data_IF_580250265887
#
_entry.id   IF_580250265887
#
_cell.length_a   1.000
_cell.length_b   1.000
_cell.length_c   1.000
_cell.angle_alpha   90.00
_cell.angle_beta   90.00
_cell.angle_gamma   90.00
#
_symmetry.space_group_name_H-M   'P 1'
#
loop_
_entity.id
_entity.type
_entity.pdbx_description
1 polymer ?
#
# COMPACT_ATOMS: atom_id res chain seq x y z
N UNK A 1 -11.92 8.99 20.17
CA UNK A 1 -10.65 9.32 19.59
C UNK A 1 -10.33 10.36 19.87
N UNK A 2 -8.75 9.96 20.10
CA UNK A 2 -7.99 11.14 20.06
C UNK A 2 -8.56 12.22 18.68
N UNK A 3 -8.83 13.71 18.92
CA UNK A 3 -8.44 14.03 17.85
C UNK A 3 -7.07 14.30 17.30
N UNK A 4 -7.25 14.35 15.94
CA UNK A 4 -6.04 14.58 15.14
C UNK A 4 -4.80 15.63 16.05
N UNK A 5 -3.78 15.03 16.64
CA UNK A 5 -2.97 15.80 17.43
C UNK A 5 -2.20 16.16 16.60
N UNK A 6 -1.70 17.16 15.83
CA UNK A 6 -0.80 17.92 15.11
C UNK A 6 0.52 17.48 15.82
N UNK A 7 0.94 16.40 15.01
CA UNK A 7 2.47 16.45 15.04
C UNK A 7 3.31 17.83 14.33
N UNK A 8 3.92 18.32 15.17
CA UNK A 8 4.63 19.56 15.37
C UNK A 8 4.25 21.30 15.30
N UNK A 9 3.51 21.05 16.46
CA UNK A 9 2.69 22.54 16.43
C UNK A 9 1.77 23.23 16.12
N UNK A 10 1.43 22.94 14.63
CA UNK A 10 0.14 23.48 14.34
C UNK A 10 -0.94 22.89 15.31
N UNK A 11 -1.89 24.28 14.76
CA UNK A 11 -3.13 23.71 15.54
C UNK A 11 -3.72 23.17 14.96
N UNK A 12 -4.67 22.45 16.25
CA UNK A 12 -5.60 20.93 15.14
C UNK A 12 -6.66 21.85 14.85
N UNK A 13 -7.18 21.17 12.98
CA UNK A 13 -7.88 21.64 12.28
C UNK A 13 -9.18 20.94 12.95
N UNK A 14 -9.73 21.95 13.31
CA UNK A 14 -11.21 21.26 14.29
C UNK A 14 -12.80 21.55 13.10
N UNK A 15 -11.91 21.86 11.33
CA UNK A 15 -13.47 21.95 10.59
C UNK A 15 -13.42 21.11 9.79
N UNK A 16 -12.52 19.96 9.98
CA UNK A 16 -12.83 18.93 8.88
C UNK A 16 -14.57 18.09 8.54
N UNK A 17 -15.03 18.27 9.61
CA UNK A 17 -16.50 17.40 9.49
C UNK A 17 -16.99 18.51 8.80
N UNK A 18 -16.87 19.60 8.97
CA UNK A 18 -17.67 20.79 8.35
C UNK A 18 -17.86 20.66 7.34
N UNK A 19 -16.30 20.69 6.85
CA UNK A 19 -15.81 20.44 5.17
C UNK A 19 -16.57 19.64 4.51
N UNK A 20 -16.35 18.40 5.11
CA UNK A 20 -16.74 16.86 4.71
C UNK A 20 -18.22 17.36 4.44
N UNK A 21 -18.88 17.66 4.97
CA UNK A 21 -20.55 17.80 5.27
C UNK A 21 -20.91 18.73 4.06
N UNK A 22 -19.98 19.95 3.98
CA UNK A 22 -20.50 20.78 2.70
C UNK A 22 -19.88 20.46 1.58
N UNK A 23 -18.92 19.35 1.24
CA UNK A 23 -18.79 19.01 0.36
C UNK A 23 -19.47 17.84 -0.25
N UNK A 24 -20.39 17.14 0.78
CA UNK A 24 -21.01 16.00 0.20
C UNK A 24 -22.42 16.82 0.28
N UNK A 25 -22.43 17.81 0.82
CA UNK A 25 -23.77 18.14 0.04
C UNK A 25 -24.25 19.28 -1.01
N UNK A 26 -23.21 19.25 -1.32
CA UNK A 26 -22.76 20.07 -2.88
C UNK A 26 -21.97 19.50 -4.03
N UNK A 27 -22.46 18.50 -4.49
CA UNK A 27 -21.62 17.40 -5.35
C UNK A 27 -21.60 18.06 -6.86
N UNK A 28 -22.17 18.91 -7.48
CA UNK A 28 -21.83 19.86 -8.51
C UNK A 28 -20.92 20.61 -8.28
N UNK A 29 -21.09 21.34 -6.92
CA UNK A 29 -19.57 22.08 -6.95
C UNK A 29 -18.24 21.57 -6.20
N UNK A 30 -18.53 21.01 -5.42
CA UNK A 30 -17.01 19.80 -5.35
C UNK A 30 -17.34 18.47 -5.57
N UNK A 31 -16.88 18.25 -6.88
CA UNK A 31 -17.55 16.73 -7.22
C UNK A 31 -16.07 15.94 -6.62
N UNK A 32 -16.59 14.16 -6.08
CA UNK A 32 -15.49 13.70 -5.13
C UNK A 32 -15.52 11.88 -6.11
N UNK A 33 -14.46 11.63 -6.17
CA UNK A 33 -13.98 10.31 -7.01
C UNK A 33 -15.45 9.58 -6.66
N UNK A 34 -15.95 8.89 -7.88
CA UNK A 34 -16.98 8.07 -8.12
C UNK A 34 -16.72 6.35 -8.06
N UNK A 35 -15.52 6.30 -8.88
CA UNK A 35 -15.34 4.70 -9.10
C UNK A 35 -13.69 4.73 -9.37
N UNK A 36 -12.87 3.83 -9.04
CA UNK A 36 -11.94 3.58 -9.39
C UNK A 36 -11.10 4.38 -10.58
N UNK A 37 -11.75 4.71 -11.39
CA UNK A 37 -11.07 5.35 -13.20
C UNK A 37 -10.69 7.08 -12.55
N UNK A 38 -11.56 7.56 -11.57
CA UNK A 38 -11.16 8.81 -10.97
C UNK A 38 -9.83 8.39 -10.05
N UNK A 39 -9.34 7.76 -9.74
CA UNK A 39 -7.61 7.51 -8.62
C UNK A 39 -6.83 8.72 -9.45
N UNK A 40 -6.69 9.26 -8.31
CA UNK A 40 -5.50 10.43 -8.78
C UNK A 40 -3.44 9.56 -8.71
N UNK A 41 -3.59 9.33 -10.13
CA UNK A 41 -2.35 8.83 -10.00
C UNK A 41 -1.01 9.47 -10.51
N UNK A 42 -0.40 9.11 -10.67
CA UNK A 42 1.28 9.47 -11.10
C UNK A 42 1.61 8.30 -11.98
N UNK A 43 1.36 8.64 -13.35
CA UNK A 43 2.12 7.38 -14.40
C UNK A 43 3.31 7.83 -15.06
N UNK A 44 4.40 6.99 -15.02
CA UNK A 44 5.53 6.74 -15.40
C UNK A 44 5.74 6.33 -16.81
N UNK A 45 6.31 6.95 -17.88
CA UNK A 45 6.60 6.61 -19.00
C UNK A 45 7.60 5.89 -19.55
N UNK A 46 8.01 5.24 -18.61
CA UNK A 46 9.33 4.25 -19.33
C UNK A 46 10.60 5.41 -18.96
N UNK A 47 11.71 4.82 -19.13
CA UNK A 47 12.94 5.56 -19.66
C UNK A 47 12.74 7.16 -20.21
N UNK A 48 13.21 8.00 -19.58
CA UNK A 48 13.94 8.08 -18.55
C UNK A 48 13.38 8.33 -17.21
N UNK A 49 12.24 8.42 -16.88
CA UNK A 49 11.38 8.73 -16.01
C UNK A 49 10.68 7.19 -15.20
N UNK A 50 11.32 6.47 -15.48
CA UNK A 50 10.62 5.25 -14.76
C UNK A 50 10.07 5.68 -13.37
N UNK A 51 9.43 4.35 -12.31
CA UNK A 51 9.00 4.40 -11.29
C UNK A 51 9.98 4.29 -10.33
N UNK A 52 10.29 5.42 -9.27
CA UNK A 52 11.48 5.39 -8.58
C UNK A 52 11.02 3.91 -7.81
N UNK A 53 10.77 3.47 -7.21
CA UNK A 53 10.15 1.98 -6.84
C UNK A 53 11.28 0.74 -7.62
N UNK A 54 10.48 0.56 -8.57
CA UNK A 54 11.34 -0.25 -9.42
C UNK A 54 12.58 0.44 -9.56
N UNK A 55 13.24 1.71 -9.56
CA UNK A 55 14.75 1.65 -9.90
C UNK A 55 15.62 1.38 -8.16
N UNK A 56 14.69 1.50 -7.56
CA UNK A 56 15.50 1.29 -6.21
C UNK A 56 15.36 -0.01 -5.78
N UNK A 57 14.11 -0.69 -6.35
CA UNK A 57 13.76 -2.48 -5.65
C UNK A 57 14.32 -3.15 -6.81
N UNK A 58 14.19 -3.32 -8.20
CA UNK A 58 14.90 -4.18 -9.20
C UNK A 58 16.68 -3.76 -9.53
N UNK A 59 16.52 -2.69 -9.29
CA UNK A 59 17.82 -2.06 -10.21
C UNK A 59 18.92 -2.28 -8.86
N UNK A 60 18.64 -1.97 -8.17
CA UNK A 60 19.70 -2.10 -7.12
C UNK A 60 19.46 -3.50 -5.97
N UNK A 61 18.43 -3.85 -5.69
CA UNK A 61 18.18 -4.61 -4.19
C UNK A 61 18.99 -4.81 -3.44
N UNK A 62 18.42 -3.70 -2.96
CA UNK A 62 19.49 -3.29 -1.87
C UNK A 62 17.95 -3.18 -0.42
N UNK A 63 17.14 -3.48 -0.77
CA UNK A 63 15.66 -3.65 0.50
C UNK A 63 15.46 -4.73 0.21
N UNK A 64 14.38 -5.83 1.21
CA UNK A 64 13.86 -6.60 1.19
C UNK A 64 12.94 -6.27 2.59
N UNK A 65 12.01 -7.57 2.29
CA UNK A 65 10.71 -7.79 2.84
C UNK A 65 11.09 -7.61 4.66
N UNK A 66 10.06 -6.93 5.38
CA UNK A 66 10.56 -7.39 6.88
C UNK A 66 10.52 -8.70 7.51
N UNK A 67 11.02 -9.73 8.32
CA UNK A 67 10.86 -11.12 8.92
C UNK A 67 9.37 -10.64 9.51
N UNK A 68 9.05 -9.57 10.01
CA UNK A 68 7.43 -9.16 10.91
C UNK A 68 6.62 -9.41 9.65
N UNK A 69 6.32 -9.09 8.82
CA UNK A 69 5.57 -9.06 7.75
C UNK A 69 5.84 -10.73 7.04
N UNK A 70 6.60 -11.42 6.95
CA UNK A 70 6.28 -12.76 6.34
C UNK A 70 6.02 -13.60 7.80
N UNK A 71 6.67 -12.76 9.12
CA UNK A 71 5.61 -14.02 10.01
C UNK A 71 4.08 -13.49 10.23
N UNK A 72 4.07 -12.81 9.89
CA UNK A 72 2.28 -11.92 10.14
C UNK A 72 1.60 -13.02 8.94
N UNK A 73 1.77 -12.84 7.58
CA UNK A 73 1.57 -13.46 6.73
C UNK A 73 1.14 -14.70 6.36
N UNK A 74 2.64 -15.63 6.73
CA UNK A 74 2.51 -17.28 7.45
C UNK A 74 1.64 -17.47 8.11
N UNK A 75 1.41 -16.75 9.47
CA UNK A 75 0.71 -17.51 10.65
C UNK A 75 -0.84 -17.03 10.42
N UNK A 76 -1.33 -16.54 9.00
CA UNK A 76 -2.94 -16.46 8.92
C UNK A 76 -2.40 -17.11 7.13
N UNK A 77 -1.56 -18.01 6.35
CA UNK A 77 -1.60 -18.62 5.48
C UNK A 77 -2.34 -17.42 4.56
N UNK A 78 -1.71 -15.99 4.54
CA UNK A 78 -2.21 -15.08 3.64
C UNK A 78 -1.49 -15.14 2.34
N UNK A 79 -2.91 -15.44 1.27
CA UNK A 79 -2.02 -15.70 -0.05
C UNK A 79 -1.15 -14.60 -1.11
N UNK A 80 -1.62 -12.92 -0.23
CA UNK A 80 -0.65 -12.44 -0.45
C UNK A 80 1.01 -12.28 0.03
N UNK A 81 1.23 -13.75 0.67
CA UNK A 81 2.92 -13.27 0.96
C UNK A 81 3.68 -13.54 -0.38
N UNK A 82 3.64 -14.18 -1.38
CA UNK A 82 4.42 -14.29 -2.66
C UNK A 82 3.98 -13.19 -3.74
N UNK A 83 3.13 -12.36 -3.48
CA UNK A 83 2.93 -11.06 -3.98
C UNK A 83 3.94 -10.11 -3.14
N UNK A 84 3.98 -10.00 -2.62
CA UNK A 84 4.38 -9.20 -1.64
C UNK A 84 5.98 -9.65 -1.76
N UNK A 85 6.41 -10.49 -1.26
CA UNK A 85 7.58 -10.75 -1.08
C UNK A 85 7.79 -11.94 -1.96
N UNK A 86 9.54 -12.27 -2.86
CA UNK A 86 9.80 -13.17 -3.33
C UNK A 86 10.33 -14.34 -2.58
N UNK A 87 10.36 -15.61 -2.78
CA UNK A 87 10.68 -16.65 -1.50
C UNK A 87 12.61 -16.17 -1.90
N UNK A 88 13.13 -17.21 -1.33
CA UNK A 88 14.39 -16.96 -0.85
C UNK A 88 14.86 -17.53 -2.20
N UNK A 89 16.26 -16.61 -3.22
CA UNK A 89 16.78 -17.10 -4.13
C UNK A 89 17.59 -18.30 -4.30
N UNK A 90 17.53 -19.35 -3.26
CA UNK A 90 17.83 -20.70 -3.84
C UNK A 90 16.78 -21.53 -3.91
N UNK A 91 15.83 -21.51 -3.87
CA UNK A 91 14.80 -21.87 -3.65
C UNK A 91 13.17 -22.14 -5.39
N UNK A 92 13.84 -21.24 -5.89
CA UNK A 92 12.92 -21.11 -7.02
C UNK A 92 13.54 -20.08 -8.48
N UNK A 93 13.23 -20.50 -9.58
CA UNK A 93 13.63 -19.97 -10.92
C UNK A 93 12.49 -18.96 -11.47
N UNK A 94 12.86 -17.66 -11.63
CA UNK A 94 11.78 -16.46 -11.71
C UNK A 94 11.91 -16.49 -13.30
N UNK A 95 12.45 -17.25 -13.65
CA UNK A 95 12.46 -17.85 -15.43
C UNK A 95 11.31 -18.33 -15.89
N UNK A 96 10.97 -19.46 -14.96
CA UNK A 96 9.67 -19.96 -15.45
C UNK A 96 8.32 -19.45 -14.92
N UNK A 97 7.77 -19.34 -16.07
CA UNK A 97 5.94 -18.70 -15.73
C UNK A 97 5.03 -19.47 -14.63
N UNK A 98 5.70 -20.63 -14.68
CA UNK A 98 4.40 -22.34 -13.85
C UNK A 98 5.09 -22.31 -12.83
N UNK A 99 6.32 -21.27 -12.27
CA UNK A 99 6.61 -21.59 -10.86
C UNK A 99 5.38 -21.58 -9.66
N UNK A 100 5.44 -22.59 -9.22
CA UNK A 100 4.66 -22.90 -8.08
C UNK A 100 5.28 -22.61 -6.77
N UNK A 101 4.61 -21.60 -6.23
CA UNK A 101 4.89 -20.77 -5.14
C UNK A 101 4.30 -21.51 -3.53
N UNK A 102 4.34 -22.96 -4.05
CA UNK A 102 3.67 -23.71 -2.43
C UNK A 102 5.14 -24.03 -2.27
N UNK A 103 5.05 -24.64 -1.11
CA UNK A 103 6.27 -24.98 -0.22
C UNK A 103 7.44 -24.25 -0.63
N UNK A 104 7.96 -23.42 -0.85
CA UNK A 104 8.76 -22.20 -0.42
C UNK A 104 9.16 -21.78 0.52
N UNK A 105 10.14 -21.39 0.34
CA UNK A 105 10.79 -20.58 2.02
C UNK A 105 10.81 -19.17 1.86
N UNK A 106 10.61 -18.70 2.52
CA UNK A 106 10.99 -17.30 2.93
C UNK A 106 11.28 -16.70 4.14
N UNK A 107 12.16 -15.71 4.11
CA UNK A 107 13.13 -15.32 4.95
C UNK A 107 12.88 -13.61 5.43
N UNK A 108 13.15 -13.19 6.34
CA UNK A 108 12.65 -11.27 5.86
C UNK A 108 14.00 -11.16 6.38
N UNK A 109 13.87 -9.42 6.76
CA UNK A 109 15.48 -8.73 7.18
C UNK A 109 14.85 -8.23 8.31
N UNK A 110 15.56 -8.91 9.60
CA UNK A 110 15.16 -8.66 11.57
C UNK A 110 15.20 -7.11 11.11
N UNK A 111 13.95 -6.30 11.56
CA UNK A 111 13.88 -5.27 12.02
C UNK A 111 14.82 -4.71 13.26
N UNK A 112 15.94 -3.70 12.37
CA UNK A 112 17.09 -3.03 13.21
C UNK A 112 17.87 -3.78 13.07
N UNK A 113 18.30 -4.67 12.50
CA UNK A 113 19.57 -5.29 12.06
C UNK A 113 20.56 -4.53 11.48
N UNK A 114 21.85 -4.17 11.96
CA UNK A 114 22.71 -3.48 11.42
C UNK A 114 23.71 -3.75 10.15
N UNK A 115 23.39 -5.32 10.01
CA UNK A 115 24.08 -6.21 8.88
C UNK A 115 23.19 -6.50 7.97
N UNK A 116 23.13 -5.53 7.03
CA UNK A 116 22.36 -5.59 6.37
C UNK A 116 22.44 -6.92 5.16
N UNK A 117 24.13 -6.36 4.51
CA UNK A 117 24.10 -7.22 3.63
C UNK A 117 25.15 -8.24 3.46
N UNK A 118 25.44 -8.64 4.58
CA UNK A 118 25.30 -10.00 4.48
C UNK A 118 24.37 -11.10 4.50
N UNK A 119 23.37 -10.31 4.61
CA UNK A 119 22.12 -11.27 4.34
C UNK A 119 21.15 -11.30 3.67
N UNK A 120 21.31 -10.52 1.87
CA UNK A 120 21.21 -10.55 1.17
C UNK A 120 21.05 -11.36 0.21
N UNK A 121 21.56 -12.49 0.47
CA UNK A 121 21.77 -13.69 -0.55
C UNK A 121 21.04 -14.74 0.21
N UNK A 122 20.21 -14.42 1.17
CA UNK A 122 19.51 -15.52 2.74
C UNK A 122 18.31 -14.87 2.93
N UNK A 123 17.86 -14.22 2.23
CA UNK A 123 16.56 -13.22 2.80
C UNK A 123 15.62 -12.95 1.00
N UNK A 124 14.30 -13.08 1.61
CA UNK A 124 13.05 -12.73 0.54
C UNK A 124 13.16 -11.05 0.14
N UNK A 125 13.28 -11.09 -1.10
CA UNK A 125 13.34 -9.53 -1.44
C UNK A 125 12.06 -9.26 -1.60
N UNK A 126 11.77 -8.28 -2.13
CA UNK A 126 10.45 -7.56 -2.05
C UNK A 126 9.65 -8.31 -3.13
N UNK A 127 8.52 -8.43 -3.55
CA UNK A 127 7.65 -9.39 -4.44
C UNK A 127 7.84 -8.73 -6.09
N UNK A 128 7.84 -9.13 -7.05
CA UNK A 128 7.76 -8.92 -8.37
C UNK A 128 7.09 -8.30 -9.18
N UNK A 129 5.96 -8.30 -8.30
CA UNK A 129 4.43 -7.85 -8.80
C UNK A 129 4.22 -5.89 -8.22
N UNK A 130 5.06 -5.84 -7.22
CA UNK A 130 5.02 -4.67 -6.45
C UNK A 130 6.74 -3.96 -7.39
N UNK A 131 7.77 -4.75 -7.14
CA UNK A 131 9.11 -4.05 -7.54
C UNK A 131 9.42 -4.12 -9.04
N UNK A 132 8.51 -4.84 -9.98
CA UNK A 132 9.26 -5.77 -11.23
C UNK A 132 8.51 -4.19 -12.58
N UNK A 133 7.46 -3.56 -12.30
CA UNK A 133 6.83 -2.78 -13.23
C UNK A 133 7.64 -1.39 -13.10
N UNK A 134 8.18 -0.79 -14.18
CA UNK A 134 8.65 0.48 -14.44
C UNK A 134 7.78 1.09 -14.83
N UNK A 135 6.67 1.06 -15.27
CA UNK A 135 5.20 2.05 -15.37
C UNK A 135 4.43 1.58 -14.05
N UNK A 136 4.53 1.09 -13.45
CA UNK A 136 3.97 1.03 -12.16
C UNK A 136 3.66 2.21 -12.01
N UNK A 137 1.95 2.94 -11.62
CA UNK A 137 1.62 4.37 -11.05
C UNK A 137 1.28 4.51 -9.87
N UNK A 138 1.87 5.47 -9.67
CA UNK A 138 2.06 5.60 -8.03
C UNK A 138 0.36 6.21 -7.83
N UNK A 139 -0.30 5.66 -6.53
CA UNK A 139 -1.54 6.28 -6.03
C UNK A 139 -1.56 7.24 -4.94
N UNK A 140 -1.88 8.76 -5.93
CA UNK A 140 -1.45 9.79 -4.68
C UNK A 140 -2.77 9.89 -3.83
N UNK A 141 -4.45 9.11 -4.07
CA UNK A 141 -5.41 9.38 -3.89
C UNK A 141 -5.94 8.33 -4.53
N UNK A 142 -6.56 7.85 -3.61
CA UNK A 142 -7.74 6.52 -4.37
C UNK A 142 -9.02 6.53 -3.75
N UNK A 143 -9.95 5.70 -4.95
CA UNK A 143 -11.92 6.03 -4.80
C UNK A 143 -12.09 5.27 -3.19
N UNK A 144 -11.06 4.25 -2.97
CA UNK A 144 -11.46 3.20 -1.75
C UNK A 144 -10.96 4.50 -0.14
N UNK A 145 -10.11 5.12 -0.63
CA UNK A 145 -9.34 6.13 0.39
C UNK A 145 -10.93 7.32 0.37
N UNK A 146 -10.78 7.89 -0.08
CA UNK A 146 -12.34 8.42 -0.22
C UNK A 146 -13.61 7.95 0.34
N UNK A 147 -14.17 7.14 -0.34
CA UNK A 147 -15.04 6.06 0.80
C UNK A 147 -14.78 6.04 2.10
N UNK A 148 -13.63 5.29 2.70
CA UNK A 148 -13.32 5.39 3.81
C UNK A 148 -13.83 6.73 4.39
N UNK A 149 -12.78 7.88 4.03
CA UNK A 149 -13.34 9.24 4.62
C UNK A 149 -14.89 9.67 4.80
N UNK A 150 -15.39 9.11 3.86
CA UNK A 150 -16.65 9.41 3.95
C UNK A 150 -17.81 8.53 4.79
N UNK A 151 -17.08 6.99 5.22
CA UNK A 151 -17.75 6.13 6.28
C UNK A 151 -17.84 6.70 7.56
N UNK A 152 -15.93 6.97 7.54
CA UNK A 152 -15.81 7.82 8.71
C UNK A 152 -16.35 8.98 9.22
N UNK A 153 -16.61 9.66 8.40
CA UNK A 153 -17.34 11.00 8.79
C UNK A 153 -18.55 10.98 9.20
N UNK A 154 -19.00 9.90 8.40
CA UNK A 154 -20.76 9.51 8.63
C UNK A 154 -20.70 8.68 10.02
N UNK A 155 -19.48 8.25 10.13
CA UNK A 155 -20.23 7.13 11.76
C UNK A 155 -20.02 8.38 12.51
N UNK A 156 -19.18 9.42 12.70
CA UNK A 156 -18.80 10.64 13.41
C UNK A 156 -19.89 11.12 13.69
N UNK A 157 -21.08 11.53 12.88
CA UNK A 157 -22.19 12.29 13.37
C UNK A 157 -23.43 11.61 13.27
N UNK A 158 -23.05 10.46 13.89
CA UNK A 158 -24.16 9.16 14.03
C UNK A 158 -25.09 8.04 13.10
N UNK A 159 -24.47 8.12 11.56
CA UNK A 159 -25.29 8.13 10.57
C UNK A 159 -24.55 7.03 10.10
N UNK A 160 -25.13 5.96 11.37
CA UNK A 160 -24.42 4.61 11.07
C UNK A 160 -24.67 3.74 9.57
N UNK A 161 -26.17 4.04 9.02
CA UNK A 161 -26.30 3.28 7.72
C UNK A 161 -25.93 3.80 6.40
N UNK A 162 -25.64 5.29 6.83
CA UNK A 162 -24.74 5.86 5.34
C UNK A 162 -23.04 5.15 5.97
N UNK A 163 -22.78 5.19 6.99
CA UNK A 163 -21.42 4.81 6.86
C UNK A 163 -21.46 3.29 6.45
N UNK A 164 -22.31 2.42 6.92
CA UNK A 164 -22.12 1.18 6.46
C UNK A 164 -21.98 1.28 4.53
N UNK A 165 -22.97 1.58 4.03
CA UNK A 165 -23.62 2.27 3.03
C UNK A 165 -22.08 2.39 2.06
N UNK A 166 -21.33 3.58 2.94
CA UNK A 166 -19.69 3.47 2.22
C UNK A 166 -18.43 2.77 2.14
N UNK A 167 -18.84 2.34 3.40
CA UNK A 167 -17.77 1.30 3.49
C UNK A 167 -17.58 -0.27 2.60
N UNK A 168 -18.98 -0.45 2.47
CA UNK A 168 -19.26 -2.00 1.63
C UNK A 168 -19.13 -1.79 -0.32
N UNK A 169 -18.78 -0.46 -0.57
CA UNK A 169 -18.54 -0.11 -2.12
C UNK A 169 -17.30 -0.66 -2.14
#
# INVERSE_FOLDING_TARGET
>A
QPDVTTTAGLPAYTGADADIAAILANPSQYPVFESNADNATLVFPGLPYRNWIFNTLYARQDQGISQTMINWLEARNDPRLHIYAQPMPSSYDLSDPGEDFSGLDYEGFQNGSEELSAQFPLVSLIGTAVAYDEYAPVYVLTYEEVEFIKAEHYLRVANDGAAQTEYEK
#
